data_IF_057213396235
#
_entry.id   IF_057213396235
#
_cell.length_a   1.000
_cell.length_b   1.000
_cell.length_c   1.000
_cell.angle_alpha   90.00
_cell.angle_beta   90.00
_cell.angle_gamma   90.00
#
_symmetry.space_group_name_H-M   'P 1'
#
loop_
_entity.id
_entity.type
_entity.pdbx_description
1 polymer ?
#
# COMPACT_ATOMS: atom_id res chain seq x y z
N UNK A 1 -4.82 51.34 -7.77
CA UNK A 1 -4.88 49.80 -8.45
C UNK A 1 -4.69 48.76 -7.71
N UNK A 2 -5.43 47.94 -6.27
CA UNK A 2 -5.24 46.95 -5.68
C UNK A 2 -5.49 45.28 -6.58
N UNK A 3 -4.34 44.44 -6.40
CA UNK A 3 -4.76 43.26 -6.96
C UNK A 3 -5.05 42.68 -5.70
N UNK A 4 -5.69 41.26 -5.89
CA UNK A 4 -6.78 40.98 -5.03
C UNK A 4 -6.04 39.90 -4.20
N UNK A 5 -6.14 39.32 -3.31
CA UNK A 5 -5.11 39.04 -2.61
C UNK A 5 -5.33 37.26 -2.79
N UNK A 6 -4.28 36.89 -3.40
CA UNK A 6 -3.75 35.16 -3.69
C UNK A 6 -4.50 34.14 -2.99
N UNK A 7 -5.60 33.38 -2.97
CA UNK A 7 -5.91 32.34 -2.76
C UNK A 7 -5.16 31.62 -2.56
N UNK A 8 -3.77 31.02 -2.16
CA UNK A 8 -3.56 29.54 -2.17
C UNK A 8 -3.73 28.38 -1.97
N UNK A 9 -4.64 28.00 -2.63
CA UNK A 9 -5.22 26.31 -2.45
C UNK A 9 -4.25 25.74 -2.17
N UNK A 10 -3.81 25.31 -1.24
CA UNK A 10 -3.38 23.88 -0.98
C UNK A 10 -3.44 22.54 -1.59
N UNK A 11 -3.42 22.61 -2.09
CA UNK A 11 -4.54 21.26 -2.90
C UNK A 11 -3.33 19.93 -2.12
N UNK A 12 -3.97 19.15 -0.85
CA UNK A 12 -3.46 18.35 -0.54
C UNK A 12 -3.35 17.51 -2.07
N UNK A 13 -1.88 16.74 -1.42
CA UNK A 13 -1.87 15.94 -2.54
C UNK A 13 -2.03 14.55 -1.77
N UNK A 14 -3.27 14.15 -2.40
CA UNK A 14 -3.82 12.78 -1.99
C UNK A 14 -2.98 11.76 -2.42
N UNK A 15 -1.69 11.56 -1.78
CA UNK A 15 -0.80 10.37 -2.47
C UNK A 15 -1.69 8.84 -2.72
N UNK A 16 -1.21 9.76 -4.45
CA UNK A 16 -1.84 8.24 -5.00
C UNK A 16 -0.50 8.19 -5.01
N UNK A 17 -0.29 6.72 -4.80
CA UNK A 17 -0.40 5.65 -4.89
C UNK A 17 -0.39 4.18 -4.28
N UNK A 18 -1.12 3.96 -2.81
CA UNK A 18 -1.00 2.62 -2.24
C UNK A 18 -1.72 2.12 -2.63
N UNK A 19 -1.81 0.95 -3.01
CA UNK A 19 -2.18 -0.52 -3.32
C UNK A 19 -3.39 -0.27 -2.49
N UNK A 20 -4.67 -0.52 -2.24
CA UNK A 20 -5.99 -0.49 -0.80
C UNK A 20 -6.52 -2.02 -1.11
N UNK A 21 -7.07 -2.13 -0.10
CA UNK A 21 -7.38 -3.32 0.12
C UNK A 21 -8.53 -3.18 1.05
N UNK A 22 -10.22 -3.87 0.43
CA UNK A 22 -11.06 -3.83 1.20
C UNK A 22 -10.79 -4.61 2.36
N UNK A 23 -11.44 -4.02 3.41
CA UNK A 23 -11.42 -4.34 4.67
C UNK A 23 -12.83 -4.57 5.42
N UNK A 24 -13.89 -4.14 4.98
CA UNK A 24 -14.92 -4.36 5.81
C UNK A 24 -14.44 -2.76 6.75
N UNK A 25 -15.92 -2.70 7.91
CA UNK A 25 -16.31 -1.38 8.49
C UNK A 25 -15.04 -1.44 9.68
N UNK A 26 -14.32 -0.38 9.71
CA UNK A 26 -13.27 0.15 10.59
C UNK A 26 -13.48 1.04 11.30
N UNK A 27 -13.71 1.06 12.53
CA UNK A 27 -14.74 1.98 13.91
C UNK A 27 -13.69 3.01 13.71
N UNK A 28 -12.45 2.78 14.01
CA UNK A 28 -11.52 3.85 15.04
C UNK A 28 -9.93 2.82 14.54
N UNK A 29 -8.87 3.33 15.11
CA UNK A 29 -7.17 3.63 14.76
C UNK A 29 -6.69 1.73 15.32
N UNK A 30 -7.59 1.49 16.52
CA UNK A 30 -6.94 0.17 17.35
C UNK A 30 -7.67 -1.14 16.42
N UNK A 31 -9.05 -0.58 15.80
CA UNK A 31 -9.85 -1.47 15.05
C UNK A 31 -9.38 -1.78 13.65
N UNK A 32 -8.88 -0.66 13.20
CA UNK A 32 -7.96 -0.84 11.98
C UNK A 32 -6.09 -2.03 12.00
N UNK A 33 -6.07 -1.37 13.15
CA UNK A 33 -4.26 -2.43 13.95
C UNK A 33 -4.95 -3.94 14.05
N UNK A 34 -5.82 -4.12 14.13
CA UNK A 34 -6.59 -5.23 13.70
C UNK A 34 -6.95 -5.93 12.63
N UNK A 35 -7.34 -5.09 11.86
CA UNK A 35 -8.44 -5.37 10.74
C UNK A 35 -7.63 -5.43 9.33
N UNK A 36 -6.68 -4.63 9.37
CA UNK A 36 -6.11 -4.38 8.14
C UNK A 36 -4.79 -5.30 7.73
N UNK A 37 -3.98 -5.96 8.88
CA UNK A 37 -3.25 -6.88 8.46
C UNK A 37 -3.52 -8.02 8.20
N UNK A 38 -4.64 -8.54 8.40
CA UNK A 38 -5.60 -9.61 7.97
C UNK A 38 -6.28 -9.59 6.60
N UNK A 39 -6.67 -8.37 6.54
CA UNK A 39 -7.42 -7.88 5.22
C UNK A 39 -6.03 -7.84 4.14
N UNK A 40 -5.37 -7.45 4.31
CA UNK A 40 -3.78 -7.45 3.75
C UNK A 40 -2.87 -8.58 3.39
N UNK A 41 -3.35 -9.23 4.27
CA UNK A 41 -2.73 -10.84 4.51
C UNK A 41 -3.34 -11.53 3.23
N UNK A 42 -4.33 -11.42 3.02
CA UNK A 42 -5.03 -12.54 2.04
C UNK A 42 -4.14 -11.96 0.39
N UNK A 43 -4.08 -11.22 0.30
CA UNK A 43 -3.34 -11.01 -1.37
C UNK A 43 -1.89 -10.88 -1.08
N UNK A 44 -1.01 -11.24 0.54
CA UNK A 44 0.17 -11.19 0.18
C UNK A 44 1.24 -9.70 0.51
N UNK A 45 -0.11 -8.74 1.21
CA UNK A 45 0.43 -7.26 1.00
C UNK A 45 0.28 -6.83 2.74
N UNK A 46 1.06 -6.18 2.62
CA UNK A 46 1.81 -5.95 4.13
C UNK A 46 0.91 -3.93 4.46
N UNK A 47 0.43 -4.22 4.94
CA UNK A 47 -0.24 -2.91 5.76
C UNK A 47 0.79 -2.17 6.13
N UNK A 48 0.87 -0.59 5.33
CA UNK A 48 1.88 0.44 5.49
C UNK A 48 1.44 1.00 6.89
N UNK A 49 -0.01 1.11 7.41
CA UNK A 49 -0.83 1.61 9.07
C UNK A 49 -1.48 2.86 8.05
N UNK A 50 -1.91 2.86 6.32
CA UNK A 50 -3.01 3.60 6.38
C UNK A 50 -4.20 3.28 6.30
N UNK A 51 -5.32 3.83 6.26
CA UNK A 51 -6.34 3.26 5.79
C UNK A 51 -7.67 4.60 6.00
N UNK A 52 -8.63 4.34 5.27
CA UNK A 52 -9.65 4.74 5.16
C UNK A 52 -10.91 4.41 5.20
N UNK A 53 -11.95 5.64 5.70
CA UNK A 53 -13.54 4.53 5.48
C UNK A 53 -13.80 5.73 4.29
N UNK A 54 -14.24 4.39 3.36
CA UNK A 54 -15.21 5.05 1.99
C UNK A 54 -16.59 5.11 2.07
N UNK A 55 -17.37 4.25 2.87
CA UNK A 55 -18.57 3.81 3.07
C UNK A 55 -18.52 3.86 5.37
N UNK A 56 -19.37 5.38 5.77
CA UNK A 56 -19.18 4.96 7.07
C UNK A 56 -20.14 4.10 7.29
N UNK A 57 -20.25 3.10 8.38
CA UNK A 57 -20.52 1.95 8.83
C UNK A 57 -20.45 0.64 8.33
N UNK A 58 -20.14 0.91 6.79
CA UNK A 58 -20.17 -0.08 6.07
C UNK A 58 -19.00 -0.75 5.48
N UNK A 59 -17.63 0.20 4.86
CA UNK A 59 -16.22 -0.14 4.55
C UNK A 59 -15.39 0.56 4.53
N UNK A 60 -13.91 0.53 4.56
CA UNK A 60 -12.98 0.74 4.92
C UNK A 60 -12.04 0.04 3.98
N UNK A 61 -11.02 0.64 3.89
CA UNK A 61 -9.74 0.10 2.88
C UNK A 61 -8.81 0.60 3.82
N UNK A 62 -6.86 -0.22 3.68
CA UNK A 62 -6.36 -0.50 4.42
C UNK A 62 -5.34 -0.69 2.95
N UNK A 63 -4.45 0.71 3.64
CA UNK A 63 -2.91 0.71 1.97
C UNK A 63 -1.68 -0.30 2.54
N UNK A 64 -1.52 -0.23 1.21
CA UNK A 64 -0.74 -1.36 1.13
C UNK A 64 0.31 -0.66 0.51
N UNK A 65 1.93 -0.76 0.38
CA UNK A 65 3.40 -0.72 0.23
C UNK A 65 3.75 -1.61 -0.07
N UNK A 66 3.51 -2.71 0.35
CA UNK A 66 5.17 -3.73 0.34
C UNK A 66 3.92 -5.12 0.56
N UNK A 67 4.32 -5.94 -1.20
CA UNK A 67 3.94 -7.58 -1.21
C UNK A 67 5.24 -8.31 -0.98
N UNK A 68 4.52 -9.47 -0.55
CA UNK A 68 5.44 -10.79 -0.29
C UNK A 68 6.38 -11.36 -2.03
N UNK A 69 6.86 -11.28 -1.50
CA UNK A 69 7.80 -11.59 -3.25
C UNK A 69 8.96 -13.12 -3.31
N UNK A 70 8.46 -13.63 -2.17
CA UNK A 70 9.33 -14.93 -1.88
C UNK A 70 11.16 -14.41 -1.70
N UNK A 71 11.87 -15.61 -1.85
CA UNK A 71 13.07 -15.27 -2.22
C UNK A 71 13.49 -14.57 -2.99
N UNK A 72 14.42 -13.55 -3.27
CA UNK A 72 14.91 -12.49 -4.00
C UNK A 72 16.74 -12.53 -3.84
N UNK A 73 17.49 -12.69 -5.05
CA UNK A 73 18.86 -13.02 -4.91
C UNK A 73 19.37 -11.82 -4.82
N UNK A 74 19.26 -11.34 -6.05
CA UNK A 74 19.75 -10.05 -6.39
C UNK A 74 18.46 -8.58 -7.34
N UNK A 75 19.10 -7.96 -7.39
CA UNK A 75 18.40 -6.97 -8.67
C UNK A 75 17.90 -7.52 -9.62
N UNK A 76 18.19 -8.19 -10.36
CA UNK A 76 18.26 -8.76 -11.60
C UNK A 76 16.67 -9.75 -11.13
N UNK A 77 16.92 -10.89 -10.28
CA UNK A 77 16.42 -11.65 -9.75
C UNK A 77 14.58 -10.70 -9.55
N UNK A 78 14.90 -9.23 -8.91
CA UNK A 78 13.72 -8.64 -8.91
C UNK A 78 13.19 -8.00 -9.15
N UNK A 79 13.75 -7.77 -10.93
CA UNK A 79 13.25 -7.55 -11.88
C UNK A 79 12.34 -8.66 -12.50
N UNK A 80 12.46 -9.55 -12.43
CA UNK A 80 11.40 -10.41 -13.04
C UNK A 80 10.57 -10.94 -12.01
N UNK A 81 10.77 -10.74 -10.45
CA UNK A 81 9.80 -11.30 -9.66
C UNK A 81 8.51 -10.15 -9.30
N UNK A 82 8.94 -8.94 -9.04
CA UNK A 82 8.32 -8.14 -8.28
C UNK A 82 7.50 -7.31 -9.22
N UNK A 83 7.65 -7.48 -10.57
CA UNK A 83 6.52 -7.20 -11.47
C UNK A 83 5.53 -8.07 -11.16
N UNK A 84 5.33 -9.29 -11.37
CA UNK A 84 4.73 -10.34 -11.08
C UNK A 84 4.11 -10.29 -9.96
N UNK A 85 4.59 -10.69 -8.72
CA UNK A 85 4.13 -10.88 -7.42
C UNK A 85 3.30 -9.22 -7.00
N UNK A 86 3.98 -7.97 -7.29
CA UNK A 86 2.67 -7.07 -7.70
C UNK A 86 1.75 -6.88 -8.58
N UNK A 87 1.62 -7.36 -10.11
CA UNK A 87 0.18 -7.37 -10.40
C UNK A 87 -0.49 -8.66 -9.90
N UNK A 88 0.19 -9.83 -9.26
CA UNK A 88 -0.82 -10.76 -8.33
C UNK A 88 -1.84 -9.85 -7.87
N UNK A 89 -1.53 -8.93 -7.27
CA UNK A 89 -2.02 -7.83 -6.28
C UNK A 89 -3.06 -7.07 -6.98
N UNK A 90 -3.00 -6.61 -8.17
CA UNK A 90 -3.32 -5.56 -9.03
C UNK A 90 -2.76 -4.31 -8.44
N UNK A 91 -1.86 -4.07 -8.22
CA UNK A 91 -0.52 -3.24 -8.24
C UNK A 91 0.44 -2.71 -9.36
N UNK A 92 1.29 -1.90 -9.33
CA UNK A 92 2.80 -2.00 -10.29
C UNK A 92 3.97 -1.88 -9.25
N UNK A 93 5.13 -2.29 -9.92
CA UNK A 93 6.32 -2.15 -8.96
C UNK A 93 6.92 -1.26 -9.12
N UNK A 94 7.28 -0.39 -7.91
CA UNK A 94 7.81 0.99 -8.17
C UNK A 94 9.38 0.69 -8.50
N UNK A 95 9.76 -0.42 -8.31
CA UNK A 95 11.32 -0.54 -8.32
C UNK A 95 12.00 -0.82 -7.45
N UNK A 96 11.33 -0.57 -6.29
CA UNK A 96 12.22 -0.92 -4.72
C UNK A 96 11.39 -2.30 -4.14
N UNK A 97 12.75 -3.29 -3.51
CA UNK A 97 12.85 -4.54 -3.08
C UNK A 97 13.75 -4.29 -1.93
N UNK A 98 13.51 -5.26 -1.13
CA UNK A 98 14.06 -5.65 0.25
C UNK A 98 13.78 -6.91 0.89
N UNK A 99 14.70 -7.46 1.42
CA UNK A 99 14.86 -8.92 1.94
C UNK A 99 14.69 -8.96 3.12
N UNK A 100 13.64 -9.40 3.93
CA UNK A 100 13.12 -9.35 4.93
C UNK A 100 13.86 -10.79 5.86
N UNK A 101 13.80 -11.93 5.26
CA UNK A 101 14.52 -13.04 5.64
C UNK A 101 15.18 -13.49 4.50
N UNK A 102 16.50 -13.52 4.77
CA UNK A 102 17.70 -14.50 3.44
C UNK A 102 17.20 -15.64 3.49
N UNK A 103 17.33 -15.98 2.03
CA UNK A 103 16.95 -17.16 1.64
C UNK A 103 15.80 -17.30 1.53
N UNK A 104 14.87 -17.19 2.59
CA UNK A 104 13.03 -17.28 2.76
C UNK A 104 12.36 -16.50 1.82
N UNK A 105 12.38 -15.27 2.24
CA UNK A 105 11.46 -14.04 1.96
C UNK A 105 12.06 -12.69 1.87
N UNK A 106 11.33 -11.95 0.34
CA UNK A 106 11.42 -11.06 0.41
C UNK A 106 10.40 -10.03 -0.16
N UNK A 107 10.77 -8.79 -0.18
CA UNK A 107 9.14 -8.24 -0.46
C UNK A 107 9.48 -6.76 -1.70
N UNK A 108 8.55 -6.75 -2.52
CA UNK A 108 8.23 -5.89 -3.41
C UNK A 108 7.43 -4.49 -2.88
N UNK A 109 7.71 -3.29 -3.24
CA UNK A 109 7.02 -2.08 -3.02
C UNK A 109 6.37 -1.97 -4.31
N UNK A 110 5.04 -1.60 -3.80
CA UNK A 110 4.17 -1.39 -4.52
C UNK A 110 3.29 -0.09 -4.75
N UNK A 111 3.06 0.73 -6.51
CA UNK A 111 2.60 1.63 -6.50
C UNK A 111 1.05 0.95 -7.06
#
# INVERSE_FOLDING_TARGET
MVFPLGVFFTAGVKSASALTVKAGPIWNNNDAQVKCPVATARIGGIWNGGWRTTEWGKMSECDVDWVKAGPIWNNNDAQVKCPVATAAVGGTWNGHWTTTVWGVMSVCAVK
#
